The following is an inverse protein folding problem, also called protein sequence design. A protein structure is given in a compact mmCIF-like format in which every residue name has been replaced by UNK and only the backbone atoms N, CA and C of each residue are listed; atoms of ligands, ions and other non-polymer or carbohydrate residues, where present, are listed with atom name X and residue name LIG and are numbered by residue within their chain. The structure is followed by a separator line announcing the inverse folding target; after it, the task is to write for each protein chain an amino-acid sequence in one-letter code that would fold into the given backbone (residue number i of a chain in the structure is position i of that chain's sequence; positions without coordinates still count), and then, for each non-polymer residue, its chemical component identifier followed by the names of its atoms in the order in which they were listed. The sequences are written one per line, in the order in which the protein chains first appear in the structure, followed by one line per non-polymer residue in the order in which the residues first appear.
data_IF_488188918791
#
_entry.id   IF_488188918791
#
_cell.length_a   1.000
_cell.length_b   1.000
_cell.length_c   1.000
_cell.angle_alpha   90.00
_cell.angle_beta   90.00
_cell.angle_gamma   90.00
#
_symmetry.space_group_name_H-M   'P 1'
#
loop_
_entity.id
_entity.type
_entity.pdbx_description
1 polymer ?
#
# COMPACT_ATOMS: atom_id res chain seq x y z
N UNK A 1 66.98 2.02 -16.23
CA UNK A 1 66.04 1.08 -15.87
C UNK A 1 64.96 1.61 -14.86
N UNK A 2 65.14 2.34 -14.20
CA UNK A 2 64.29 2.51 -12.91
C UNK A 2 63.41 4.33 -13.40
N UNK A 3 63.81 4.78 -14.16
CA UNK A 3 63.89 5.92 -14.52
C UNK A 3 62.13 5.88 -15.64
N UNK A 4 62.10 4.43 -16.56
CA UNK A 4 61.19 4.37 -17.53
C UNK A 4 60.23 3.78 -16.62
N UNK A 5 60.29 2.90 -15.68
CA UNK A 5 59.11 2.51 -14.42
C UNK A 5 58.63 3.68 -14.18
N UNK A 6 58.97 4.76 -13.52
CA UNK A 6 58.56 6.35 -12.94
C UNK A 6 57.88 6.95 -13.81
N UNK A 7 57.94 6.79 -15.62
CA UNK A 7 57.37 7.35 -16.39
C UNK A 7 56.04 6.99 -16.67
N UNK A 8 56.36 5.72 -16.47
CA UNK A 8 55.27 4.74 -16.75
C UNK A 8 54.23 4.42 -15.91
N UNK A 9 54.63 4.60 -14.66
CA UNK A 9 53.42 4.50 -13.16
C UNK A 9 52.88 6.49 -13.32
N UNK A 10 53.51 7.18 -14.12
CA UNK A 10 52.67 8.38 -13.40
C UNK A 10 51.20 8.79 -15.16
N UNK A 11 51.31 7.87 -15.80
CA UNK A 11 50.70 8.33 -17.19
C UNK A 11 49.29 7.74 -16.94
N UNK A 12 49.00 7.23 -15.84
CA UNK A 12 47.51 6.77 -16.00
C UNK A 12 45.91 7.50 -14.57
N UNK A 13 46.80 8.77 -14.61
CA UNK A 13 45.31 9.26 -13.73
C UNK A 13 44.66 10.79 -15.13
N UNK A 14 44.17 10.21 -16.00
CA UNK A 14 43.11 10.86 -16.23
C UNK A 14 42.01 10.36 -15.99
N UNK A 15 41.50 11.29 -15.14
CA UNK A 15 40.23 11.79 -14.97
C UNK A 15 39.48 11.93 -16.13
N UNK A 16 38.26 11.00 -16.71
CA UNK A 16 37.95 11.25 -17.80
C UNK A 16 36.66 12.03 -17.80
N UNK A 17 36.79 13.31 -17.54
CA UNK A 17 35.47 14.37 -17.88
C UNK A 17 35.55 13.93 -19.44
N UNK A 18 34.23 13.56 -19.73
CA UNK A 18 34.20 13.71 -21.32
C UNK A 18 33.19 14.29 -20.89
N UNK A 19 33.22 15.16 -22.50
CA UNK A 19 32.47 16.29 -22.98
C UNK A 19 31.11 15.24 -22.97
N UNK A 20 31.20 14.32 -23.04
CA UNK A 20 30.03 13.37 -23.63
C UNK A 20 28.69 12.96 -22.15
N UNK A 21 29.80 13.82 -20.74
CA UNK A 21 29.08 14.24 -19.63
C UNK A 21 28.09 15.35 -19.37
N UNK A 22 28.71 16.47 -20.46
CA UNK A 22 27.80 17.82 -20.13
C UNK A 22 26.99 17.32 -21.38
N UNK A 23 25.29 17.47 -20.92
CA UNK A 23 24.26 17.60 -21.66
C UNK A 23 23.29 16.03 -21.76
N UNK A 24 24.19 15.16 -20.92
CA UNK A 24 23.43 13.52 -20.08
C UNK A 24 22.51 14.48 -19.66
N UNK A 25 21.12 14.52 -19.61
CA UNK A 25 19.78 14.82 -18.73
C UNK A 25 20.23 13.88 -17.51
N UNK A 26 20.24 14.38 -16.40
CA UNK A 26 20.40 13.70 -15.42
C UNK A 26 18.87 13.70 -15.60
N UNK A 27 18.65 12.28 -16.19
CA UNK A 27 17.75 11.03 -15.59
C UNK A 27 17.67 11.20 -14.00
N UNK A 28 16.72 12.25 -13.32
CA UNK A 28 16.49 12.23 -12.20
C UNK A 28 15.95 11.09 -11.89
N UNK A 29 17.26 10.40 -11.00
CA UNK A 29 17.34 9.13 -10.15
C UNK A 29 15.73 10.04 -9.47
N UNK A 30 14.60 9.44 -10.27
CA UNK A 30 13.34 9.39 -9.12
C UNK A 30 13.84 8.34 -8.11
N UNK A 31 14.08 9.12 -6.91
CA UNK A 31 14.49 8.43 -5.71
C UNK A 31 13.01 8.11 -5.51
N UNK A 32 12.30 7.08 -6.06
CA UNK A 32 11.02 6.44 -5.23
C UNK A 32 11.52 6.21 -4.21
N UNK A 33 11.72 7.66 -3.29
CA UNK A 33 11.72 7.25 -1.88
C UNK A 33 10.12 6.96 -1.66
N UNK A 34 9.68 5.18 -1.54
CA UNK A 34 8.44 5.02 -1.77
C UNK A 34 8.34 5.02 -0.45
N UNK A 35 7.68 6.42 -0.22
CA UNK A 35 6.82 7.22 1.19
C UNK A 35 6.59 6.00 1.94
N UNK A 36 5.99 4.90 1.56
CA UNK A 36 5.54 3.51 1.95
C UNK A 36 6.58 2.71 1.38
N UNK A 37 7.22 1.71 2.77
CA UNK A 37 7.95 0.69 2.03
C UNK A 37 7.05 -0.87 1.82
N UNK A 38 7.71 -1.64 0.89
CA UNK A 38 7.48 -2.88 0.19
C UNK A 38 6.30 -3.47 1.35
N UNK A 39 6.88 -3.50 2.58
CA UNK A 39 6.17 -3.80 3.95
C UNK A 39 4.48 -3.30 4.21
N UNK A 40 4.67 -2.05 4.06
CA UNK A 40 3.48 -1.19 4.40
C UNK A 40 2.51 -1.46 3.75
N UNK A 41 2.90 -1.46 1.92
CA UNK A 41 2.00 -2.09 1.25
C UNK A 41 1.25 -2.98 1.59
N UNK A 42 1.80 -3.94 1.85
CA UNK A 42 1.22 -5.49 1.86
C UNK A 42 0.22 -4.76 3.55
N UNK A 43 0.49 -4.44 4.52
CA UNK A 43 -0.12 -3.91 5.29
C UNK A 43 -1.72 -3.31 5.49
N UNK A 44 -1.72 -2.43 3.97
CA UNK A 44 -2.62 -1.83 3.46
C UNK A 44 -3.58 -2.39 2.69
N UNK A 45 -2.82 -3.36 2.16
CA UNK A 45 -3.57 -4.24 1.27
C UNK A 45 -4.46 -5.68 2.15
N UNK A 46 -4.03 -5.78 3.21
CA UNK A 46 -4.45 -6.42 4.29
C UNK A 46 -5.67 -5.28 5.28
N UNK A 47 -5.38 -4.40 5.48
CA UNK A 47 -6.48 -3.40 5.87
C UNK A 47 -7.54 -3.67 5.35
N UNK A 48 -7.33 -2.81 3.50
CA UNK A 48 -8.69 -2.75 2.52
C UNK A 48 -9.29 -4.31 2.69
N UNK A 49 -8.28 -5.57 2.95
CA UNK A 49 -9.77 -6.64 2.46
C UNK A 49 -10.45 -6.40 3.51
N UNK A 50 -9.87 -6.52 5.33
CA UNK A 50 -10.32 -6.39 6.31
C UNK A 50 -12.03 -5.22 6.20
N UNK A 51 -11.67 -4.22 5.58
CA UNK A 51 -12.92 -3.21 5.71
C UNK A 51 -13.73 -3.91 4.27
N UNK A 52 -13.34 -4.31 3.16
CA UNK A 52 -14.22 -5.06 1.98
C UNK A 52 -14.95 -6.09 2.76
N UNK A 53 -14.50 -7.07 3.37
CA UNK A 53 -14.76 -8.30 4.43
C UNK A 53 -16.09 -7.53 5.22
N UNK A 54 -15.88 -6.80 6.20
CA UNK A 54 -16.52 -5.97 7.20
C UNK A 54 -17.77 -5.76 6.32
N UNK A 55 -18.06 -4.77 5.46
CA UNK A 55 -18.96 -4.07 4.63
C UNK A 55 -19.77 -5.29 4.10
N UNK A 56 -19.31 -6.89 3.47
CA UNK A 56 -19.57 -7.72 3.04
C UNK A 56 -20.16 -8.54 3.69
N UNK A 57 -19.81 -8.57 5.03
CA UNK A 57 -20.49 -9.48 5.96
C UNK A 57 -21.97 -8.41 6.59
N UNK A 58 -21.89 -7.28 6.19
CA UNK A 58 -23.28 -5.88 6.22
C UNK A 58 -24.09 -6.06 5.56
N UNK A 59 -23.46 -7.04 4.08
CA UNK A 59 -24.70 -7.24 3.18
C UNK A 59 -25.96 -8.00 3.68
N UNK A 60 -27.16 -7.51 2.62
CA UNK A 60 -28.22 -8.67 3.02
C UNK A 60 -29.39 -8.20 3.03
N UNK A 61 -30.49 -9.52 3.47
CA UNK A 61 -31.58 -8.88 3.36
C UNK A 61 -32.19 -7.57 4.49
N UNK A 62 -33.25 -6.44 3.57
CA UNK A 62 -33.55 -5.42 4.12
C UNK A 62 -34.51 -5.71 5.55
N UNK A 63 -35.34 -4.77 6.20
CA UNK A 63 -35.83 -5.20 7.31
C UNK A 63 -37.54 -5.28 6.81
N UNK A 64 -37.74 -5.45 5.10
CA UNK A 64 -38.75 -5.68 4.79
C UNK A 64 -39.20 -6.94 3.64
N UNK A 65 -37.90 -7.43 3.86
CA UNK A 65 -37.42 -8.71 2.89
C UNK A 65 -37.50 -9.63 3.90
N UNK A 66 -38.61 -11.06 3.37
CA UNK A 66 -39.02 -12.16 4.28
C UNK A 66 -38.74 -12.94 3.15
N UNK A 67 -38.04 -14.20 3.26
CA UNK A 67 -37.75 -15.34 2.52
C UNK A 67 -37.53 -14.79 0.91
N UNK A 68 -36.61 -13.69 0.53
CA UNK A 68 -36.20 -13.29 -0.82
C UNK A 68 -37.22 -12.35 -1.04
N UNK A 69 -38.36 -12.73 -0.49
CA UNK A 69 -39.53 -11.68 -1.21
C UNK A 69 -39.73 -10.11 -0.38
N UNK A 70 -39.91 -9.43 -1.48
CA UNK A 70 -40.60 -8.06 -0.50
C UNK A 70 -41.58 -8.07 -0.34
N UNK A 71 -41.57 -7.26 0.92
CA UNK A 71 -43.06 -7.37 1.78
C UNK A 71 -43.45 -5.92 2.62
N UNK A 72 -43.81 -4.97 2.19
CA UNK A 72 -43.99 -3.19 2.60
C UNK A 72 -44.51 -3.55 4.15
N UNK A 73 -45.50 -4.89 4.31
CA UNK A 73 -46.16 -4.99 6.34
C UNK A 73 -45.71 -5.85 7.05
N UNK A 74 -44.30 -6.58 5.87
CA UNK A 74 -43.85 -7.46 6.99
C UNK A 74 -42.32 -7.05 7.49
N UNK A 75 -41.70 -7.61 8.31
CA UNK A 75 -40.64 -7.14 9.14
C UNK A 75 -39.65 -7.86 9.46
N UNK A 76 -38.51 -8.29 9.54
CA UNK A 76 -37.10 -8.83 9.06
C UNK A 76 -36.10 -8.86 10.50
N UNK A 77 -36.72 -10.11 11.25
CA UNK A 77 -35.78 -9.37 12.63
C UNK A 77 -34.24 -9.49 12.45
N UNK A 78 -33.71 -10.37 11.26
CA UNK A 78 -32.35 -10.89 10.92
C UNK A 78 -31.59 -9.39 10.80
N UNK A 79 -32.33 -8.17 10.29
CA UNK A 79 -31.73 -7.21 10.73
C UNK A 79 -30.40 -6.55 11.81
N UNK A 80 -31.63 -7.41 12.96
CA UNK A 80 -30.72 -7.43 14.38
C UNK A 80 -29.61 -8.40 14.73
N UNK A 81 -29.32 -9.49 14.01
CA UNK A 81 -28.54 -10.09 14.06
C UNK A 81 -26.93 -9.99 14.61
N UNK A 82 -26.58 -10.12 15.60
CA UNK A 82 -25.49 -9.84 16.19
C UNK A 82 -24.24 -9.81 15.06
N UNK A 83 -24.58 -10.28 14.33
CA UNK A 83 -22.97 -10.30 12.93
C UNK A 83 -22.96 -8.99 12.37
N UNK A 84 -24.06 -8.64 11.59
CA UNK A 84 -24.49 -7.18 11.08
C UNK A 84 -23.95 -5.72 12.10
N UNK A 85 -24.09 -5.95 13.55
CA UNK A 85 -24.49 -4.51 14.18
C UNK A 85 -23.29 -4.84 14.80
N UNK A 86 -22.81 -5.87 15.14
CA UNK A 86 -21.33 -6.00 16.41
C UNK A 86 -20.34 -6.03 15.54
N UNK A 87 -20.19 -7.06 14.81
CA UNK A 87 -19.29 -7.83 14.43
C UNK A 87 -18.40 -7.23 12.97
N UNK A 88 -19.50 -7.09 12.28
CA UNK A 88 -18.97 -6.72 11.11
C UNK A 88 -18.91 -4.81 10.77
N UNK A 89 -18.81 -4.20 11.86
CA UNK A 89 -19.14 -2.88 12.43
C UNK A 89 -17.79 -2.70 12.55
N UNK A 90 -17.09 -3.45 14.21
CA UNK A 90 -16.04 -4.36 14.33
C UNK A 90 -14.96 -4.44 13.33
N UNK A 91 -14.88 -4.90 12.45
CA UNK A 91 -14.47 -5.42 11.56
C UNK A 91 -13.46 -4.28 10.43
N UNK A 92 -14.56 -3.84 10.28
CA UNK A 92 -14.22 -2.25 9.43
C UNK A 92 -13.75 -1.41 10.03
N UNK A 93 -13.70 -1.21 11.64
CA UNK A 93 -13.08 -0.08 12.67
C UNK A 93 -11.27 -0.57 12.41
N UNK A 94 -11.39 -2.30 12.79
CA UNK A 94 -10.37 -2.99 12.61
C UNK A 94 -9.32 -2.73 11.08
N UNK A 95 -10.00 -3.11 10.70
CA UNK A 95 -9.35 -2.29 8.92
C UNK A 95 -9.49 -0.97 8.97
N UNK A 96 -10.21 0.03 9.07
CA UNK A 96 -9.34 1.53 9.23
C UNK A 96 -8.49 1.68 10.44
N UNK A 97 -7.92 0.84 11.29
CA UNK A 97 -6.72 0.74 12.36
C UNK A 97 -5.93 0.55 11.64
N UNK A 98 -5.80 -0.45 10.75
CA UNK A 98 -4.76 -1.22 10.36
C UNK A 98 -4.30 -0.43 9.08
N UNK A 99 -5.38 0.23 8.29
CA UNK A 99 -4.42 1.10 7.56
C UNK A 99 -4.03 2.46 7.98
N UNK A 100 -4.41 3.34 9.25
CA UNK A 100 -3.74 3.95 9.62
C UNK A 100 -2.01 3.66 10.26
N UNK A 101 -2.74 3.03 11.13
CA UNK A 101 -1.03 2.04 11.07
C UNK A 101 -0.25 1.76 10.44
N UNK A 102 -0.55 1.13 8.96
CA UNK A 102 0.75 0.98 8.09
C UNK A 102 1.30 1.63 7.03
N UNK A 103 -0.33 3.11 7.58
CA UNK A 103 0.22 4.34 6.53
C UNK A 103 1.36 5.16 7.30
N UNK A 104 1.14 5.51 9.03
CA UNK A 104 1.79 6.21 10.02
C UNK A 104 3.55 4.98 10.45
N UNK A 105 2.99 4.01 10.10
CA UNK A 105 4.83 2.51 10.61
C UNK A 105 5.72 3.18 9.66
N UNK A 106 6.61 4.70 9.60
CA UNK A 106 7.66 4.68 9.03
C UNK A 106 8.66 3.49 9.30
N UNK A 107 9.17 3.08 8.09
CA UNK A 107 10.40 2.18 8.01
C UNK A 107 11.16 3.52 7.89
#
# INVERSE_FOLDING_TARGET
MLTTYIIHKMSNKTNKFSAADFGKETEASKENTFYFGKENFKWMLIGLACIVVGFLLMMGPDANTVDGKFDPNSWNDDIFSIRRIRIAPLFVIIGFAIEVYAILKKK
#
